data_IF_972108300427
#
_entry.id   IF_972108300427
#
_cell.length_a   1.000
_cell.length_b   1.000
_cell.length_c   1.000
_cell.angle_alpha   90.00
_cell.angle_beta   90.00
_cell.angle_gamma   90.00
#
_symmetry.space_group_name_H-M   'P 1'
#
loop_
_entity.id
_entity.type
_entity.pdbx_description
1 polymer ?
#
# COMPACT_ATOMS: atom_id res chain seq x y z
N UNK A 1 -5.02 9.39 4.16
CA UNK A 1 -5.82 8.36 4.98
C UNK A 1 -5.18 7.12 4.97
N UNK A 2 -5.33 6.40 6.32
CA UNK A 2 -4.28 5.02 6.15
C UNK A 2 -4.60 4.39 5.27
N UNK A 3 -3.47 3.49 4.71
CA UNK A 3 -3.81 2.56 3.64
C UNK A 3 -4.65 1.74 4.15
N UNK A 4 -4.70 0.96 4.83
CA UNK A 4 -6.04 0.26 5.43
C UNK A 4 -7.24 0.10 4.94
N UNK A 5 -7.44 1.73 5.07
CA UNK A 5 -8.71 2.10 3.98
C UNK A 5 -9.00 1.87 2.83
N UNK A 6 -7.58 2.27 2.22
CA UNK A 6 -7.76 1.58 1.11
C UNK A 6 -8.33 0.22 0.63
N UNK A 7 -7.71 -0.87 1.36
CA UNK A 7 -8.30 -2.14 1.18
C UNK A 7 -9.12 -2.43 1.52
N UNK A 8 -9.78 -2.10 2.12
CA UNK A 8 -11.34 -1.89 2.86
C UNK A 8 -11.94 -1.44 1.83
N UNK A 9 -11.53 -0.64 1.00
CA UNK A 9 -12.38 0.09 -0.40
C UNK A 9 -12.16 -0.46 -1.58
N UNK A 10 -11.34 -0.90 -1.78
CA UNK A 10 -10.82 -2.27 -2.94
C UNK A 10 -11.94 -3.44 -2.36
N UNK A 11 -11.92 -3.83 -1.30
CA UNK A 11 -13.10 -4.78 -1.41
C UNK A 11 -14.51 -4.66 -1.36
N UNK A 12 -14.95 -3.25 -1.14
CA UNK A 12 -16.24 -2.72 -1.05
C UNK A 12 -16.61 -2.63 -2.89
N UNK A 13 -15.48 -1.94 -3.39
CA UNK A 13 -15.63 -1.76 -5.07
C UNK A 13 -15.99 -2.88 -5.71
N UNK A 14 -14.99 -4.06 -5.19
CA UNK A 14 -15.31 -5.42 -5.96
C UNK A 14 -16.46 -6.43 -5.54
N UNK A 15 -17.31 -6.04 -4.58
CA UNK A 15 -18.21 -6.36 -4.31
C UNK A 15 -19.33 -6.61 -5.41
N UNK A 16 -20.44 -7.89 -4.90
CA UNK A 16 -21.53 -7.83 -5.78
C UNK A 16 -22.98 -6.71 -6.01
N UNK A 17 -22.74 -6.10 -4.99
CA UNK A 17 -23.23 -4.42 -5.39
C UNK A 17 -22.33 -3.79 -4.13
N UNK A 18 -21.66 -2.48 -5.01
CA UNK A 18 -20.51 -1.92 -4.45
C UNK A 18 -21.73 -0.86 -3.96
N UNK A 19 -22.83 -0.18 -4.43
CA UNK A 19 -23.35 0.60 -4.37
C UNK A 19 -23.73 0.70 -2.78
N UNK A 20 -23.98 -0.27 -2.24
CA UNK A 20 -24.44 -0.49 -0.88
C UNK A 20 -23.47 -1.20 0.42
N UNK A 21 -22.48 -0.64 0.05
CA UNK A 21 -20.96 -0.91 0.40
C UNK A 21 -20.37 0.68 0.84
N UNK A 22 -20.02 1.31 2.18
CA UNK A 22 -19.72 2.25 2.28
C UNK A 22 -18.71 2.51 3.71
N UNK A 23 -17.96 2.67 3.62
CA UNK A 23 -16.73 2.84 4.80
C UNK A 23 -17.01 3.76 5.63
N UNK A 24 -17.15 3.19 6.82
CA UNK A 24 -17.43 4.48 7.67
C UNK A 24 -17.11 4.14 9.48
N UNK A 25 -17.06 4.89 9.88
CA UNK A 25 -16.29 4.80 11.36
C UNK A 25 -14.54 5.33 11.02
N UNK A 26 -14.16 5.63 12.16
CA UNK A 26 -12.34 6.37 12.59
C UNK A 26 -11.52 5.01 12.56
N UNK A 27 -10.59 5.05 11.76
CA UNK A 27 -9.88 3.99 11.62
C UNK A 27 -9.41 3.49 13.14
N UNK A 28 -8.89 2.43 13.53
CA UNK A 28 -8.68 2.02 14.81
C UNK A 28 -6.90 1.69 14.82
N UNK A 29 -6.23 1.59 13.84
CA UNK A 29 -5.09 1.64 13.59
C UNK A 29 -4.08 1.65 12.76
N UNK A 30 -3.00 2.21 12.71
CA UNK A 30 -2.16 2.70 11.17
C UNK A 30 -1.35 1.03 10.85
N UNK A 31 -2.09 0.48 10.11
CA UNK A 31 -1.04 -0.88 10.04
C UNK A 31 -0.05 -0.95 8.45
N UNK A 32 1.22 -1.24 8.60
CA UNK A 32 2.59 -1.07 7.75
C UNK A 32 2.71 -2.36 7.02
N UNK A 33 2.07 -2.18 6.17
CA UNK A 33 2.71 -3.66 5.45
C UNK A 33 3.92 -3.81 4.58
N UNK A 34 4.65 -5.08 5.02
CA UNK A 34 5.89 -5.43 4.96
C UNK A 34 5.78 -7.07 4.39
N UNK A 35 6.91 -7.41 3.99
CA UNK A 35 7.36 -8.44 3.32
C UNK A 35 7.88 -9.07 4.35
N UNK A 36 6.90 -10.67 4.19
CA UNK A 36 7.54 -11.60 5.34
C UNK A 36 8.65 -12.42 5.51
N UNK A 37 9.52 -12.36 5.86
CA UNK A 37 10.84 -13.29 5.37
C UNK A 37 10.89 -14.35 7.37
N UNK A 38 12.28 -15.38 6.34
CA UNK A 38 12.09 -16.02 7.48
C UNK A 38 12.86 -15.76 8.79
N UNK A 39 12.69 -15.92 9.78
CA UNK A 39 13.40 -15.41 10.90
C UNK A 39 14.97 -15.66 10.75
N UNK A 40 16.04 -15.19 11.50
CA UNK A 40 17.47 -15.75 11.71
C UNK A 40 18.46 -15.47 10.00
N UNK A 41 17.76 -14.96 8.85
CA UNK A 41 18.33 -14.74 8.07
C UNK A 41 18.84 -13.09 7.40
N UNK A 42 19.54 -12.73 8.07
CA UNK A 42 20.11 -11.07 8.15
C UNK A 42 20.42 -10.80 6.79
N UNK A 43 21.38 -11.86 6.13
CA UNK A 43 22.00 -11.53 4.65
C UNK A 43 20.46 -11.57 3.69
N UNK A 44 19.52 -12.24 3.81
CA UNK A 44 17.96 -11.86 2.97
C UNK A 44 17.85 -11.04 3.35
N UNK A 45 17.07 -10.47 4.63
CA UNK A 45 16.90 -9.04 4.70
C UNK A 45 17.29 -8.03 4.46
N UNK A 46 18.45 -8.03 4.42
CA UNK A 46 19.61 -6.93 4.05
C UNK A 46 19.26 -6.93 2.18
N UNK A 47 19.09 -7.82 1.43
CA UNK A 47 19.18 -8.01 0.52
C UNK A 47 18.00 -7.15 -0.17
N UNK A 48 16.70 -8.10 -0.10
CA UNK A 48 15.32 -7.75 -0.39
C UNK A 48 14.82 -6.12 0.44
N UNK A 49 15.72 -5.40 1.30
CA UNK A 49 15.82 -4.25 1.77
C UNK A 49 16.33 -3.14 0.96
N UNK A 50 17.47 -3.86 0.55
CA UNK A 50 18.85 -2.48 -0.70
C UNK A 50 17.70 -2.50 -2.04
N UNK A 51 16.65 -3.76 -2.49
CA UNK A 51 16.76 -3.63 -3.53
C UNK A 51 14.88 -2.85 -3.18
N UNK A 52 14.36 -3.04 -2.08
CA UNK A 52 13.20 -2.25 -1.84
C UNK A 52 13.33 -0.44 -1.68
N UNK A 53 14.70 -0.49 -1.06
CA UNK A 53 15.28 1.45 -1.28
C UNK A 53 15.28 1.82 -2.47
N UNK A 54 16.09 1.30 -3.49
CA UNK A 54 16.23 1.22 -4.95
C UNK A 54 15.05 1.81 -5.30
N UNK A 55 13.84 1.11 -5.21
CA UNK A 55 12.90 0.90 -6.09
C UNK A 55 12.20 1.99 -5.67
N UNK A 56 12.09 2.47 -4.42
CA UNK A 56 11.62 3.41 -3.46
C UNK A 56 12.30 4.74 -4.06
N UNK A 57 13.49 4.64 -4.55
CA UNK A 57 14.29 5.88 -4.54
C UNK A 57 13.96 6.27 -6.21
N UNK A 58 14.29 5.09 -6.45
CA UNK A 58 13.78 5.35 -8.35
C UNK A 58 12.83 5.79 -8.76
N UNK A 59 11.58 5.73 -8.13
CA UNK A 59 10.24 6.24 -8.01
C UNK A 59 9.36 5.33 -8.77
N UNK A 60 9.89 3.84 -8.61
CA UNK A 60 8.92 2.49 -9.51
C UNK A 60 7.84 2.34 -8.78
N UNK A 61 8.29 2.39 -7.50
CA UNK A 61 6.91 2.05 -6.68
C UNK A 61 5.65 3.00 -6.60
N UNK A 62 5.99 4.45 -6.64
CA UNK A 62 5.38 5.27 -7.05
C UNK A 62 4.10 5.38 -8.05
N UNK A 63 4.75 4.99 -9.21
CA UNK A 63 3.97 4.44 -10.88
C UNK A 63 3.38 3.19 -10.91
N UNK A 64 3.92 2.41 -9.42
CA UNK A 64 3.23 1.07 -9.42
C UNK A 64 1.77 1.24 -8.42
N UNK A 65 2.19 2.22 -7.74
CA UNK A 65 1.19 2.25 -6.94
C UNK A 65 -0.38 3.76 -7.59
N UNK A 66 0.15 3.93 -8.47
CA UNK A 66 -0.69 4.21 -9.94
C UNK A 66 -1.41 3.36 -10.51
N UNK A 67 -0.45 2.65 -10.83
CA UNK A 67 -0.91 1.80 -11.81
C UNK A 67 -1.95 0.67 -11.15
N UNK A 68 -1.43 0.36 -9.30
CA UNK A 68 -2.94 -0.26 -8.86
C UNK A 68 -4.00 0.01 -8.25
N UNK A 69 -3.91 1.70 -7.82
CA UNK A 69 -4.88 2.33 -6.85
C UNK A 69 -5.55 3.51 -7.82
N UNK A 70 -5.24 4.24 -9.03
CA UNK A 70 -5.53 5.23 -9.93
C UNK A 70 -5.72 5.17 -11.04
N UNK A 71 -5.30 3.87 -11.66
CA UNK A 71 -5.55 3.09 -12.99
C UNK A 71 -6.77 2.22 -13.13
N UNK A 72 -7.43 1.78 -14.17
CA UNK A 72 -8.08 0.88 -13.88
C UNK A 72 -7.60 -0.60 -14.29
N UNK A 73 -7.54 -1.73 -12.93
CA UNK A 73 -7.27 -2.68 -12.64
C UNK A 73 -8.17 -4.19 -13.14
N UNK A 74 -7.43 -5.14 -13.80
CA UNK A 74 -8.02 -6.26 -14.40
C UNK A 74 -8.53 -6.72 -12.93
N UNK A 75 -9.43 -7.62 -12.86
CA UNK A 75 -10.26 -8.13 -14.12
C UNK A 75 -11.77 -7.27 -14.21
N UNK A 76 -11.59 -6.25 -13.74
CA UNK A 76 -12.95 -5.23 -14.08
C UNK A 76 -13.16 -4.05 -14.19
N UNK A 77 -11.45 -3.56 -14.51
CA UNK A 77 -11.56 -2.26 -14.91
C UNK A 77 -11.90 -1.17 -14.21
N UNK A 78 -11.92 -1.35 -12.63
CA UNK A 78 -12.61 -0.39 -11.89
C UNK A 78 -11.02 0.28 -11.05
N UNK A 79 -11.04 1.94 -11.56
CA UNK A 79 -10.45 2.63 -10.70
C UNK A 79 -11.19 2.45 -9.14
N UNK A 80 -9.87 2.96 -8.41
CA UNK A 80 -10.48 3.18 -6.80
C UNK A 80 -9.86 4.90 -6.62
N UNK A 81 -9.13 5.93 -7.59
CA UNK A 81 -8.80 6.73 -7.53
C UNK A 81 -8.55 7.37 -5.92
N UNK A 82 -7.57 6.20 -5.31
CA UNK A 82 -7.23 6.62 -4.34
C UNK A 82 -5.56 7.22 -4.04
N UNK A 83 -5.78 8.83 -3.88
CA UNK A 83 -4.23 9.08 -3.61
C UNK A 83 -3.46 9.10 -3.16
N UNK A 84 -1.89 8.54 -2.78
CA UNK A 84 -0.90 8.15 -1.79
C UNK A 84 -1.62 9.85 -0.63
N UNK A 85 -0.80 8.84 0.34
CA UNK A 85 -1.27 9.59 1.47
C UNK A 85 0.17 9.87 1.87
N UNK A 86 0.35 10.90 2.94
CA UNK A 86 1.50 12.12 2.69
C UNK A 86 2.58 11.45 3.73
N UNK A 87 1.40 9.89 4.78
CA UNK A 87 2.66 9.12 5.44
C UNK A 87 3.41 8.47 4.82
N UNK A 88 2.87 7.89 3.76
CA UNK A 88 3.35 6.93 2.58
C UNK A 88 4.45 7.75 1.52
N UNK A 89 3.85 8.58 1.51
CA UNK A 89 5.07 9.43 0.44
C UNK A 89 6.14 9.77 1.54
N UNK A 90 6.10 10.43 2.50
CA UNK A 90 7.47 10.51 3.44
C UNK A 90 8.18 9.27 4.11
N UNK A 91 7.55 8.26 3.97
CA UNK A 91 7.77 6.83 4.16
C UNK A 91 8.58 6.60 2.62
N UNK A 92 8.56 6.76 1.45
CA UNK A 92 8.89 6.56 0.08
C UNK A 92 10.35 7.30 -0.16
N UNK A 93 10.36 8.67 0.51
CA UNK A 93 11.44 9.74 0.87
C UNK A 93 12.32 9.55 1.39
N UNK A 94 12.12 8.34 2.79
CA UNK A 94 12.88 8.61 3.64
C UNK A 94 12.73 6.77 4.00
N UNK A 95 13.50 5.71 3.40
CA UNK A 95 13.12 4.28 3.99
C UNK A 95 13.55 3.78 5.31
N UNK A 96 12.30 2.82 6.32
CA UNK A 96 12.85 2.69 6.98
C UNK A 96 12.30 1.29 7.39
N UNK A 97 12.65 0.56 8.67
CA UNK A 97 11.75 -0.21 9.00
C UNK A 97 10.89 -0.33 10.36
N UNK A 98 10.70 0.96 10.45
CA UNK A 98 9.86 1.24 11.87
C UNK A 98 8.29 1.43 11.67
N UNK A 99 7.29 0.94 12.78
CA UNK A 99 6.31 0.30 12.97
C UNK A 99 5.58 2.35 12.56
N UNK A 100 4.80 2.11 12.07
CA UNK A 100 3.67 3.34 12.18
C UNK A 100 2.86 3.26 13.60
N UNK A 101 3.19 4.22 13.87
CA UNK A 101 2.06 4.49 15.53
C UNK A 101 1.27 5.45 15.13
#
# INVERSE_FOLDING_TARGET
MPFAACVLARGASLAAKPADRRIVGTPQSSETYRCMLRKGDPPFKTLVGGVLVQLMKRGEIDALCDQRFTKPVPPKGLSFDFAMSDVIDARHAAPNDAPLE
#
